data_IF_892209787721
#
_entry.id   IF_892209787721
#
_cell.length_a   1.000
_cell.length_b   1.000
_cell.length_c   1.000
_cell.angle_alpha   90.00
_cell.angle_beta   90.00
_cell.angle_gamma   90.00
#
_symmetry.space_group_name_H-M   'P 1'
#
loop_
_entity.id
_entity.type
_entity.pdbx_description
1 polymer ?
#
# COMPACT_ATOMS: atom_id res chain seq x y z
N UNK A 1 20.06 26.71 -4.89
CA UNK A 1 21.47 27.48 -4.37
C UNK A 1 20.81 28.74 -3.93
N UNK A 2 21.57 29.43 -2.90
CA UNK A 2 21.26 30.67 -2.13
C UNK A 2 22.32 31.29 -2.77
N UNK A 3 21.91 32.76 -3.50
CA UNK A 3 23.03 33.93 -3.92
C UNK A 3 22.70 35.16 -3.09
N UNK A 4 23.66 35.97 -2.06
CA UNK A 4 23.73 36.92 -1.66
C UNK A 4 24.52 37.76 -2.32
N UNK A 5 24.28 39.29 -2.91
CA UNK A 5 24.68 40.40 -3.12
C UNK A 5 24.70 41.54 -2.39
N UNK A 6 25.66 42.04 -2.29
CA UNK A 6 26.40 43.29 -1.47
C UNK A 6 26.61 44.35 -2.83
N UNK A 7 25.96 45.65 -2.44
CA UNK A 7 26.55 47.03 -3.54
C UNK A 7 28.08 47.01 -3.67
N UNK A 8 29.01 46.80 -2.62
CA UNK A 8 30.20 46.90 -1.93
C UNK A 8 30.81 45.64 -1.65
N UNK A 9 32.17 45.19 -1.95
CA UNK A 9 33.02 43.64 -1.01
C UNK A 9 32.59 44.40 0.14
N UNK A 10 32.40 42.80 0.88
CA UNK A 10 32.23 42.78 2.63
C UNK A 10 32.80 42.09 3.18
N UNK A 11 33.51 42.19 4.29
CA UNK A 11 33.74 41.39 5.07
C UNK A 11 33.21 40.75 6.07
N UNK A 12 33.28 39.88 7.05
CA UNK A 12 32.73 39.18 8.52
C UNK A 12 30.97 38.75 8.02
N UNK A 13 31.12 38.53 6.51
CA UNK A 13 29.88 37.47 6.31
C UNK A 13 30.00 36.09 6.79
N UNK A 14 29.25 35.35 7.40
CA UNK A 14 29.14 33.95 7.54
C UNK A 14 27.47 33.57 7.58
N UNK A 15 28.06 32.16 8.05
CA UNK A 15 25.94 31.74 8.06
C UNK A 15 25.42 31.78 9.62
N UNK A 16 26.44 32.38 10.81
CA UNK A 16 25.67 33.17 11.57
C UNK A 16 24.81 34.34 11.54
N UNK A 17 24.98 34.95 10.29
CA UNK A 17 24.50 36.05 10.23
C UNK A 17 22.98 35.88 9.51
N UNK A 18 22.50 34.29 9.24
CA UNK A 18 21.24 33.61 8.60
C UNK A 18 20.35 33.22 9.29
N UNK A 19 19.21 33.54 9.48
CA UNK A 19 18.40 32.78 9.96
C UNK A 19 17.80 31.66 8.95
N UNK A 20 17.57 30.66 8.46
CA UNK A 20 17.20 30.26 7.31
C UNK A 20 15.68 29.02 7.80
N UNK A 21 14.87 29.11 7.53
CA UNK A 21 13.21 28.53 8.02
C UNK A 21 13.28 27.26 6.89
N UNK A 22 13.02 26.03 7.86
CA UNK A 22 12.81 24.48 7.03
C UNK A 22 14.46 23.85 6.74
N UNK A 23 15.31 24.43 6.45
CA UNK A 23 16.19 23.73 6.56
C UNK A 23 18.13 24.08 6.63
N UNK A 24 19.31 24.22 5.91
CA UNK A 24 20.37 24.37 6.42
C UNK A 24 20.77 24.90 4.85
N UNK A 25 21.77 26.07 5.27
CA UNK A 25 22.91 26.33 4.62
C UNK A 25 24.23 25.45 4.44
N UNK A 26 24.94 25.59 3.77
CA UNK A 26 26.42 25.18 3.59
C UNK A 26 27.00 26.64 3.73
N UNK A 27 28.98 26.36 4.35
CA UNK A 27 29.12 27.38 4.08
C UNK A 27 29.19 28.35 3.37
N UNK A 28 28.58 30.00 3.82
CA UNK A 28 29.03 31.19 2.78
C UNK A 28 30.25 30.86 2.01
N UNK A 29 30.71 30.98 0.95
CA UNK A 29 31.56 31.42 0.01
C UNK A 29 31.85 32.46 -0.99
N UNK A 30 32.97 33.21 -1.31
CA UNK A 30 32.65 34.20 -2.44
C UNK A 30 33.94 33.77 -3.33
N UNK A 31 33.92 33.88 -4.60
CA UNK A 31 34.70 33.85 -5.53
C UNK A 31 35.02 35.25 -6.17
N UNK A 32 34.63 36.01 -5.62
CA UNK A 32 34.87 37.32 -6.38
C UNK A 32 35.37 38.47 -5.19
N UNK A 33 35.97 38.39 -3.92
CA UNK A 33 36.40 39.42 -3.04
C UNK A 33 34.82 39.69 -1.87
N UNK A 34 34.29 39.40 -2.27
CA UNK A 34 33.20 39.42 -1.18
C UNK A 34 32.10 40.11 -1.77
N UNK A 35 31.41 40.47 -2.54
CA UNK A 35 30.58 41.33 -3.25
C UNK A 35 29.63 40.07 -3.87
N UNK A 36 29.96 38.95 -4.15
CA UNK A 36 28.84 37.84 -4.17
C UNK A 36 28.69 36.88 -3.51
N UNK A 37 28.07 36.07 -2.51
CA UNK A 37 28.43 34.86 -1.74
C UNK A 37 27.28 34.05 -1.93
N UNK A 38 27.90 32.33 -1.82
CA UNK A 38 26.48 31.70 -2.78
C UNK A 38 26.81 30.30 -1.79
N UNK A 39 25.88 30.06 -1.19
CA UNK A 39 25.42 28.85 -0.15
C UNK A 39 24.38 27.51 -0.89
N UNK A 40 24.46 26.05 -0.72
CA UNK A 40 23.80 25.02 -1.09
C UNK A 40 22.66 25.36 -0.27
N UNK A 41 21.68 25.54 -0.18
CA UNK A 41 20.47 25.25 0.47
C UNK A 41 20.09 23.37 0.76
N UNK A 42 20.28 23.23 1.94
CA UNK A 42 19.61 21.78 1.83
C UNK A 42 18.18 21.77 2.61
N UNK A 43 17.11 21.19 2.01
CA UNK A 43 15.42 21.55 2.69
C UNK A 43 15.30 20.58 3.82
N UNK A 44 15.03 20.97 4.92
CA UNK A 44 14.99 19.61 6.08
C UNK A 44 13.64 18.39 5.80
N UNK A 45 14.02 17.44 6.17
CA UNK A 45 12.86 16.09 5.25
C UNK A 45 11.75 16.56 5.76
N UNK A 46 10.91 15.76 5.43
CA UNK A 46 9.40 15.58 5.55
C UNK A 46 8.45 16.20 6.19
N UNK A 47 9.18 18.11 5.47
CA UNK A 47 8.25 19.20 5.29
C UNK A 47 7.94 19.20 4.01
N UNK A 48 6.12 19.85 4.11
CA UNK A 48 5.79 21.12 3.13
C UNK A 48 5.25 21.94 3.45
N UNK A 49 5.67 23.12 3.35
CA UNK A 49 5.44 24.01 3.43
C UNK A 49 5.75 25.34 1.98
N UNK A 50 5.07 26.36 2.37
CA UNK A 50 4.80 27.11 0.85
C UNK A 50 5.13 28.58 1.20
N UNK A 51 5.67 28.97 2.79
CA UNK A 51 6.26 30.14 3.04
C UNK A 51 7.43 30.40 4.21
N UNK A 52 8.63 29.79 3.35
CA UNK A 52 10.23 30.27 3.71
C UNK A 52 10.61 31.19 3.84
N UNK A 53 11.69 31.64 3.98
CA UNK A 53 12.19 32.60 3.77
C UNK A 53 13.16 32.53 5.06
N UNK A 54 14.38 33.33 4.23
CA UNK A 54 15.77 33.06 4.85
C UNK A 54 16.00 34.80 4.90
N UNK A 55 16.32 35.30 6.54
CA UNK A 55 16.59 36.26 6.75
C UNK A 55 18.38 36.73 7.02
N UNK A 56 18.93 37.64 6.62
CA UNK A 56 20.16 38.23 6.81
C UNK A 56 20.47 39.38 7.71
N UNK A 57 20.77 39.51 9.04
CA UNK A 57 21.04 40.19 9.60
C UNK A 57 22.12 41.13 9.14
N UNK A 58 22.32 42.13 9.27
CA UNK A 58 23.22 42.83 8.61
C UNK A 58 24.98 42.92 9.47
N UNK A 59 24.97 43.37 10.70
CA UNK A 59 25.44 43.46 11.77
C UNK A 59 26.69 42.99 12.01
N UNK A 60 26.78 41.66 11.07
CA UNK A 60 28.11 41.21 11.49
C UNK A 60 28.57 41.46 10.50
N UNK A 61 28.47 41.93 9.06
CA UNK A 61 29.12 42.30 7.70
C UNK A 61 29.80 44.18 7.83
N UNK A 62 30.89 43.72 7.06
CA UNK A 62 31.70 44.99 7.23
C UNK A 62 32.20 45.33 6.08
N UNK A 63 32.18 46.93 5.71
CA UNK A 63 32.91 46.97 4.45
C UNK A 63 34.56 47.13 4.17
N UNK A 64 35.24 47.70 3.52
CA UNK A 64 36.54 47.57 3.22
C UNK A 64 36.85 49.36 4.11
N UNK A 65 36.25 50.35 4.15
CA UNK A 65 36.30 51.21 5.12
C UNK A 65 36.23 51.12 6.47
N UNK A 66 35.54 49.93 6.99
CA UNK A 66 35.14 49.33 8.21
C UNK A 66 33.60 50.16 8.59
N UNK A 67 32.82 49.98 7.86
CA UNK A 67 31.46 50.61 7.86
C UNK A 67 30.88 49.24 8.21
N UNK A 68 30.20 49.15 9.76
CA UNK A 68 29.12 47.77 9.68
C UNK A 68 28.12 47.80 9.30
N UNK A 69 27.18 46.74 9.14
CA UNK A 69 26.01 46.75 8.15
C UNK A 69 24.73 46.97 9.22
N UNK A 70 23.79 47.40 9.35
CA UNK A 70 22.24 48.06 9.99
C UNK A 70 21.27 47.17 9.89
N UNK A 71 20.55 46.51 10.46
CA UNK A 71 19.57 46.10 10.05
C UNK A 71 18.66 44.61 9.79
N UNK A 72 18.15 44.37 8.95
CA UNK A 72 18.02 42.72 8.38
C UNK A 72 17.46 42.98 7.04
N UNK A 73 17.47 41.93 6.07
CA UNK A 73 17.31 41.56 5.00
C UNK A 73 16.68 40.62 5.05
N UNK A 74 15.01 40.45 3.90
CA UNK A 74 14.62 39.01 3.77
C UNK A 74 14.34 38.64 2.89
N UNK A 75 14.69 37.50 2.63
CA UNK A 75 14.58 36.88 1.00
C UNK A 75 13.29 37.13 0.56
N UNK A 76 13.04 36.77 -0.82
CA UNK A 76 12.04 35.86 -1.61
C UNK A 76 11.61 34.68 -0.79
N UNK A 77 10.21 34.60 -0.73
CA UNK A 77 9.24 33.49 -0.45
C UNK A 77 9.64 32.10 -1.69
N UNK A 78 10.51 31.05 -0.70
CA UNK A 78 10.73 29.56 -0.98
C UNK A 78 9.39 28.81 -0.51
N UNK A 79 9.06 27.83 -1.38
CA UNK A 79 8.47 26.77 -1.10
C UNK A 79 9.32 25.33 -0.52
N UNK A 80 9.10 24.40 -0.16
CA UNK A 80 9.94 23.26 0.20
C UNK A 80 8.77 21.78 0.23
N UNK A 81 8.63 20.77 -0.26
CA UNK A 81 7.88 19.33 -0.18
C UNK A 81 9.10 18.85 -0.22
N UNK A 82 9.39 18.29 1.24
CA UNK A 82 10.05 17.12 1.43
C UNK A 82 9.35 15.88 1.70
N UNK A 83 8.11 16.14 1.82
CA UNK A 83 7.14 14.73 2.22
C UNK A 83 7.52 13.75 0.96
N UNK A 84 7.67 12.58 1.76
CA UNK A 84 7.55 11.05 0.80
C UNK A 84 5.98 10.38 0.36
N UNK A 85 5.54 10.09 0.12
CA UNK A 85 4.39 9.14 -0.37
C UNK A 85 4.55 7.82 0.63
N UNK A 86 3.49 7.38 1.31
CA UNK A 86 3.30 6.41 2.73
C UNK A 86 2.19 6.41 2.16
N UNK A 87 1.24 5.07 2.60
CA UNK A 87 0.56 4.02 2.15
C UNK A 87 0.02 3.76 3.38
N UNK A 88 -1.91 3.48 3.53
CA UNK A 88 -2.71 2.28 3.81
C UNK A 88 -2.78 1.65 2.55
N UNK A 89 -3.31 0.24 3.51
CA UNK A 89 -4.05 -0.64 2.62
C UNK A 89 -4.75 -2.04 2.89
N UNK A 90 -6.36 -1.78 2.58
CA UNK A 90 -7.71 -2.14 3.43
C UNK A 90 -8.49 -2.61 2.64
N UNK A 91 -8.73 -3.94 2.66
CA UNK A 91 -9.51 -4.74 1.98
C UNK A 91 -10.90 -4.59 2.99
N UNK A 92 -12.24 -4.34 2.61
CA UNK A 92 -13.29 -4.59 2.80
C UNK A 92 -13.55 -5.52 3.49
N UNK A 93 -13.71 -6.95 2.90
CA UNK A 93 -13.97 -7.96 3.67
C UNK A 93 -12.54 -9.26 3.87
N UNK A 94 -12.29 -9.50 4.53
CA UNK A 94 -11.32 -10.59 4.76
C UNK A 94 -11.19 -12.05 4.81
N UNK A 95 -12.41 -12.81 4.77
CA UNK A 95 -12.92 -14.16 4.94
C UNK A 95 -13.89 -14.32 3.75
N UNK A 96 -13.21 -14.90 2.84
CA UNK A 96 -13.86 -14.83 1.08
C UNK A 96 -14.06 -16.36 0.89
N UNK A 97 -15.17 -16.54 0.45
CA UNK A 97 -15.70 -17.93 0.00
C UNK A 97 -15.59 -18.04 -1.90
N UNK A 98 -15.96 -19.01 -2.10
CA UNK A 98 -15.93 -19.31 -3.70
C UNK A 98 -17.20 -18.17 -4.28
N UNK A 99 -17.24 -17.40 -5.05
CA UNK A 99 -17.82 -16.48 -5.95
C UNK A 99 -17.82 -15.05 -5.11
N UNK A 100 -16.73 -14.79 -3.97
CA UNK A 100 -17.01 -13.74 -3.14
C UNK A 100 -15.79 -12.70 -3.86
N UNK A 101 -15.91 -11.16 -4.02
CA UNK A 101 -14.99 -10.52 -4.19
C UNK A 101 -14.85 -9.86 -3.06
N UNK A 102 -13.97 -8.80 -2.46
CA UNK A 102 -13.25 -7.87 -1.75
C UNK A 102 -13.05 -6.78 -2.32
N UNK A 103 -13.15 -5.48 -1.74
CA UNK A 103 -13.00 -4.29 -2.57
C UNK A 103 -11.44 -3.75 -1.74
N UNK A 104 -10.62 -3.66 -2.27
CA UNK A 104 -9.21 -3.10 -1.77
C UNK A 104 -8.79 -1.64 -1.90
N UNK A 105 -8.49 -1.02 -0.87
CA UNK A 105 -8.45 -0.01 -0.56
C UNK A 105 -6.94 0.89 -0.75
N UNK A 106 -6.23 1.67 -1.59
CA UNK A 106 -5.45 2.09 -1.19
C UNK A 106 -5.40 3.36 -1.03
N UNK A 107 -4.77 4.08 0.34
CA UNK A 107 -4.54 5.29 0.47
C UNK A 107 -3.60 6.26 0.58
N UNK A 108 -3.01 7.13 -0.11
CA UNK A 108 -1.97 7.66 0.15
C UNK A 108 -2.09 8.86 1.13
N UNK A 109 -0.81 9.06 2.05
CA UNK A 109 -1.10 10.73 2.38
C UNK A 109 -1.14 11.90 1.78
N UNK A 110 -0.46 11.98 0.27
CA UNK A 110 -0.66 12.63 -0.77
C UNK A 110 -0.65 11.82 -1.98
N UNK A 111 -1.29 12.76 -3.44
CA UNK A 111 -1.88 12.31 -4.43
C UNK A 111 -0.10 11.46 -4.98
N UNK A 112 -0.03 10.76 -5.35
CA UNK A 112 0.82 10.35 -6.09
C UNK A 112 0.39 9.73 -7.84
N UNK A 113 1.70 9.95 -8.18
CA UNK A 113 1.62 9.10 -9.61
C UNK A 113 2.53 7.93 -10.00
N UNK A 114 2.44 7.31 -10.99
CA UNK A 114 3.34 6.01 -11.27
C UNK A 114 2.94 4.89 -10.78
N UNK A 115 2.11 4.82 -9.63
CA UNK A 115 1.46 3.47 -9.15
C UNK A 115 0.58 2.81 -10.25
N UNK A 116 0.68 1.65 -10.37
CA UNK A 116 0.05 0.50 -10.87
C UNK A 116 -0.10 -0.85 -10.66
N UNK A 117 -0.78 -1.70 -10.67
CA UNK A 117 -0.73 -3.54 -10.20
C UNK A 117 0.83 -3.58 -10.40
N UNK A 118 1.82 -3.75 -10.87
CA UNK A 118 3.13 -3.69 -10.52
C UNK A 118 3.58 -3.65 -9.56
N UNK A 119 3.16 -2.40 -8.62
CA UNK A 119 3.81 -2.53 -7.15
C UNK A 119 3.20 -3.66 -6.51
N UNK A 120 2.14 -3.90 -6.69
CA UNK A 120 0.96 -5.22 -5.69
C UNK A 120 1.55 -6.49 -6.27
N UNK A 121 1.79 -7.36 -4.99
CA UNK A 121 1.87 -8.64 -4.78
C UNK A 121 0.91 -9.03 -4.10
N UNK A 122 -0.02 -10.09 -4.63
CA UNK A 122 -1.35 -10.76 -3.76
C UNK A 122 -0.96 -12.55 -3.82
N UNK A 123 -1.27 -13.17 -2.38
CA UNK A 123 -1.28 -14.19 -2.45
C UNK A 123 -2.37 -14.49 -2.72
N UNK A 124 -2.89 -15.76 -3.94
CA UNK A 124 -3.63 -16.91 -3.94
C UNK A 124 -5.19 -16.47 -4.41
N UNK A 125 -4.69 -15.18 -5.31
CA UNK A 125 -5.81 -14.35 -6.08
C UNK A 125 -5.56 -13.17 -6.85
N UNK A 126 -6.20 -12.35 -7.67
CA UNK A 126 -6.02 -11.52 -8.41
C UNK A 126 -6.64 -10.01 -7.95
N UNK A 127 -6.18 -8.99 -8.76
CA UNK A 127 -6.47 -7.63 -8.63
C UNK A 127 -7.07 -7.71 -9.85
N UNK A 128 -8.25 -6.73 -10.28
CA UNK A 128 -8.65 -5.77 -10.44
C UNK A 128 -7.85 -4.87 -11.45
N UNK A 129 -7.57 -3.89 -12.62
CA UNK A 129 -7.12 -3.10 -12.66
C UNK A 129 -7.22 -1.88 -11.57
N UNK A 130 -6.19 -1.36 -11.04
CA UNK A 130 -5.64 -0.22 -9.80
C UNK A 130 -6.79 1.10 -10.76
N UNK A 131 -7.62 1.74 -9.60
CA UNK A 131 -8.04 3.01 -10.26
C UNK A 131 -8.56 4.21 -9.62
N UNK A 132 -8.18 5.50 -9.41
CA UNK A 132 -8.21 6.65 -8.86
C UNK A 132 -9.30 7.55 -9.04
N UNK A 133 -10.12 8.13 -8.77
CA UNK A 133 -11.04 9.11 -9.12
C UNK A 133 -10.83 10.38 -8.41
N UNK A 134 -9.77 10.92 -7.64
CA UNK A 134 -9.00 11.81 -6.65
C UNK A 134 -7.67 12.19 -6.93
N UNK A 135 -7.38 12.35 -8.65
CA UNK A 135 -6.06 12.70 -8.33
C UNK A 135 -4.61 11.52 -7.88
N UNK A 136 -4.86 10.46 -7.85
CA UNK A 136 -4.08 9.78 -7.07
C UNK A 136 -4.06 9.72 -5.80
N UNK A 137 -4.86 9.95 -4.64
CA UNK A 137 -5.05 10.15 -3.47
C UNK A 137 -5.56 8.67 -2.69
N UNK A 138 -6.38 8.30 -3.48
CA UNK A 138 -6.81 6.74 -3.17
C UNK A 138 -7.47 5.88 -4.22
N UNK A 139 -6.92 5.02 -4.04
CA UNK A 139 -6.39 3.98 -5.08
C UNK A 139 -7.71 2.76 -4.76
N UNK A 140 -8.12 2.30 -6.03
CA UNK A 140 -9.57 1.27 -5.71
C UNK A 140 -8.88 0.11 -6.67
N UNK A 141 -9.56 -1.01 -6.17
CA UNK A 141 -9.09 -2.40 -7.09
C UNK A 141 -10.25 -3.70 -6.28
N UNK A 142 -10.84 -4.37 -7.16
CA UNK A 142 -12.16 -5.23 -6.86
C UNK A 142 -10.79 -6.98 -7.01
N UNK A 143 -10.37 -7.69 -5.38
CA UNK A 143 -9.93 -8.49 -5.39
C UNK A 143 -10.64 -10.19 -5.76
N UNK A 144 -10.46 -10.81 -6.43
CA UNK A 144 -10.96 -11.92 -6.74
C UNK A 144 -10.11 -13.04 -5.96
N UNK A 145 -11.07 -13.97 -5.17
CA UNK A 145 -9.86 -14.75 -4.60
C UNK A 145 -9.65 -16.39 -5.24
N UNK A 146 -8.52 -16.85 -5.30
CA UNK A 146 -8.03 -18.05 -6.27
C UNK A 146 -9.23 -19.27 -6.54
N UNK A 147 -9.89 -19.79 -7.02
CA UNK A 147 -11.00 -20.83 -7.08
C UNK A 147 -9.96 -22.13 -6.46
N UNK A 148 -10.70 -22.87 -5.50
CA UNK A 148 -10.42 -24.57 -5.13
C UNK A 148 -9.47 -24.08 -4.30
N UNK A 149 -9.69 -23.25 -3.28
CA UNK A 149 -8.25 -22.76 -2.50
C UNK A 149 -9.16 -22.69 -0.96
N UNK A 150 -8.34 -23.60 0.30
CA UNK A 150 -8.55 -22.89 1.35
C UNK A 150 -6.95 -22.76 2.27
N UNK A 151 -6.76 -21.08 2.55
CA UNK A 151 -5.48 -20.93 3.01
C UNK A 151 -5.99 -19.35 4.13
N UNK A 152 -6.07 -19.74 5.19
CA UNK A 152 -5.82 -18.90 6.31
C UNK A 152 -5.09 -17.63 6.71
N UNK A 153 -3.72 -17.50 5.82
CA UNK A 153 -2.74 -16.85 6.23
C UNK A 153 -2.31 -16.18 5.12
N UNK A 154 -3.19 -15.28 4.40
CA UNK A 154 -2.78 -14.89 3.11
C UNK A 154 -2.42 -13.16 2.84
N UNK A 155 -1.34 -12.31 2.68
CA UNK A 155 -0.92 -11.44 2.71
C UNK A 155 -1.40 -10.62 1.05
N UNK A 156 -1.16 -8.85 1.41
CA UNK A 156 -0.79 -8.60 -0.02
C UNK A 156 0.19 -7.31 0.75
N UNK A 157 1.29 -7.27 -0.56
CA UNK A 157 2.05 -6.59 0.13
C UNK A 157 2.44 -5.32 -1.23
N UNK A 158 2.54 -4.00 -0.83
CA UNK A 158 2.91 -2.95 -1.75
C UNK A 158 3.65 -2.32 -1.70
N UNK A 159 4.80 -2.27 -2.86
CA UNK A 159 5.95 -1.77 -2.52
C UNK A 159 5.84 0.11 -3.51
N UNK A 160 6.19 1.02 -2.89
CA UNK A 160 6.10 2.41 -2.85
C UNK A 160 7.25 2.73 -3.72
N UNK A 161 8.60 1.86 -4.54
CA UNK A 161 9.49 2.85 -5.18
C UNK A 161 8.89 2.87 -5.71
N UNK A 162 8.23 2.98 -6.79
CA UNK A 162 7.46 3.29 -8.18
C UNK A 162 6.58 4.58 -7.70
N UNK A 163 6.49 4.63 -7.13
CA UNK A 163 4.94 6.30 -7.18
C UNK A 163 6.08 7.08 -6.56
N UNK A 164 5.85 8.43 -7.19
CA UNK A 164 6.06 9.90 -6.89
C UNK A 164 4.80 10.42 -6.12
N UNK A 165 4.96 11.84 -5.35
CA UNK A 165 4.08 12.76 -5.33
C UNK A 165 4.16 13.83 -6.53
N UNK A 166 3.55 15.21 -6.27
CA UNK A 166 3.84 16.17 -7.42
C UNK A 166 5.34 17.49 -7.10
N UNK A 167 6.02 16.89 -6.22
CA UNK A 167 6.90 17.27 -5.96
C UNK A 167 7.67 16.83 -6.33
N UNK A 168 8.18 15.18 -6.66
CA UNK A 168 9.29 14.35 -7.37
C UNK A 168 9.51 13.53 -6.15
N UNK A 169 8.91 13.87 -5.23
CA UNK A 169 9.63 12.89 -3.57
C UNK A 169 8.74 11.25 -4.05
N UNK A 170 10.29 10.37 -4.57
CA UNK A 170 9.69 9.11 -4.35
C UNK A 170 9.25 8.41 -3.14
N UNK A 171 8.37 7.70 -3.10
CA UNK A 171 7.79 6.69 -2.09
C UNK A 171 8.86 5.72 -1.66
N UNK A 172 8.86 4.94 -1.08
CA UNK A 172 10.24 3.95 -0.56
C UNK A 172 9.70 3.06 0.68
N UNK A 173 10.18 1.55 0.66
CA UNK A 173 10.00 0.29 1.09
C UNK A 173 8.74 -0.28 1.09
N UNK A 174 8.20 -1.30 2.03
CA UNK A 174 7.01 -1.86 1.26
C UNK A 174 6.19 -2.25 2.54
N UNK A 175 5.18 -1.88 1.74
CA UNK A 175 3.34 -1.74 2.67
C UNK A 175 2.99 -3.50 2.92
N UNK A 176 2.73 -3.69 4.21
CA UNK A 176 1.88 -5.19 4.21
C UNK A 176 0.70 -4.99 4.80
N UNK A 177 -0.50 -5.51 4.08
CA UNK A 177 -1.77 -6.23 4.53
C UNK A 177 -1.55 -6.38 6.00
N UNK A 178 -2.93 -6.36 6.07
CA UNK A 178 -3.51 -7.25 7.47
C UNK A 178 -3.82 -8.65 6.42
N UNK A 179 -3.92 -9.93 7.45
CA UNK A 179 -3.92 -10.83 7.01
C UNK A 179 -5.54 -11.32 6.17
N UNK A 180 -5.58 -11.97 5.21
CA UNK A 180 -7.10 -12.81 4.46
C UNK A 180 -6.89 -14.24 4.67
N UNK A 181 -8.77 -14.72 4.99
CA UNK A 181 -8.60 -16.06 4.66
C UNK A 181 -9.87 -16.35 3.80
N UNK A 182 -8.82 -17.58 2.54
CA UNK A 182 -10.28 -17.61 1.81
C UNK A 182 -10.64 -19.00 1.60
N UNK A 183 -11.51 -19.49 1.43
CA UNK A 183 -12.29 -20.91 1.49
C UNK A 183 -13.31 -20.85 0.20
N UNK A 184 -12.17 -21.21 -1.03
CA UNK A 184 -13.24 -20.55 -2.56
C UNK A 184 -13.31 -22.67 -2.55
N UNK A 185 -13.01 -24.10 -1.65
CA UNK A 185 -13.15 -25.62 -2.52
C UNK A 185 -14.74 -25.53 -2.05
N UNK A 186 -15.34 -25.91 -2.99
CA UNK A 186 -16.96 -26.09 -3.12
C UNK A 186 -16.75 -27.54 -2.85
N UNK A 187 -17.82 -28.30 -1.72
CA UNK A 187 -18.11 -29.63 -1.74
C UNK A 187 -18.10 -29.85 -2.79
N UNK A 188 -17.23 -31.24 -2.91
CA UNK A 188 -17.51 -32.23 -4.05
C UNK A 188 -18.60 -33.71 -3.50
N UNK A 189 -18.09 -34.22 -4.16
CA UNK A 189 -19.42 -35.65 -3.82
C UNK A 189 -17.94 -36.47 -3.62
N UNK A 190 -17.46 -37.11 -2.46
CA UNK A 190 -16.84 -37.67 -2.62
C UNK A 190 -16.51 -39.46 -2.82
N UNK A 191 -18.14 -39.46 -2.81
CA UNK A 191 -18.53 -41.02 -3.34
C UNK A 191 -19.96 -41.19 -3.64
N UNK A 192 -20.17 -41.66 -4.85
CA UNK A 192 -21.49 -42.08 -5.02
C UNK A 192 -21.12 -43.82 -4.94
N UNK A 193 -22.08 -44.23 -4.02
CA UNK A 193 -22.68 -45.39 -4.07
C UNK A 193 -24.48 -45.60 -4.60
N UNK A 194 -24.62 -45.94 -5.79
CA UNK A 194 -25.25 -46.81 -6.50
C UNK A 194 -25.48 -47.64 -5.71
N UNK A 195 -26.66 -47.78 -5.17
CA UNK A 195 -27.36 -49.27 -4.86
C UNK A 195 -27.60 -50.05 -6.85
N UNK A 196 -26.77 -50.55 -7.12
CA UNK A 196 -26.89 -51.10 -8.50
C UNK A 196 -28.52 -51.69 -8.74
N UNK A 197 -29.47 -51.15 -9.36
CA UNK A 197 -30.77 -51.61 -9.65
C UNK A 197 -30.60 -52.97 -9.70
N UNK A 198 -31.66 -53.83 -8.52
CA UNK A 198 -31.71 -55.61 -8.49
C UNK A 198 -31.75 -55.90 -9.67
N UNK A 199 -31.09 -56.23 -10.24
CA UNK A 199 -32.15 -57.18 -12.02
C UNK A 199 -33.17 -57.67 -11.46
N UNK A 200 -34.05 -57.82 -12.33
CA UNK A 200 -35.37 -58.31 -12.19
C UNK A 200 -35.11 -59.73 -11.57
N UNK A 201 -33.94 -60.66 -11.79
CA UNK A 201 -33.79 -61.68 -11.73
C UNK A 201 -33.16 -62.12 -10.15
N UNK A 202 -32.76 -60.91 -9.46
CA UNK A 202 -32.56 -60.62 -8.01
C UNK A 202 -33.66 -60.74 -7.44
N UNK A 203 -34.43 -59.74 -7.62
CA UNK A 203 -35.86 -59.45 -7.41
C UNK A 203 -36.86 -61.19 -7.19
N UNK A 204 -36.56 -61.63 -8.48
CA UNK A 204 -37.41 -62.59 -8.49
C UNK A 204 -36.86 -63.63 -7.52
N UNK A 205 -35.68 -63.85 -6.95
CA UNK A 205 -34.81 -64.55 -6.21
C UNK A 205 -35.20 -64.50 -4.82
N UNK A 206 -35.33 -62.99 -4.50
CA UNK A 206 -35.66 -62.43 -3.15
C UNK A 206 -37.01 -62.65 -3.00
N UNK A 207 -37.61 -62.66 -3.97
CA UNK A 207 -39.14 -62.59 -3.73
C UNK A 207 -39.52 -64.57 -3.16
N UNK A 208 -39.21 -65.17 -4.56
CA UNK A 208 -39.09 -66.91 -4.40
C UNK A 208 -38.51 -67.20 -2.96
N UNK A 209 -37.86 -66.95 -2.20
CA UNK A 209 -36.79 -67.20 -1.04
C UNK A 209 -37.55 -66.59 0.31
N UNK A 210 -38.18 -65.66 0.20
CA UNK A 210 -39.08 -65.05 1.09
C UNK A 210 -40.76 -65.81 0.82
N UNK A 211 -40.72 -66.26 -0.05
CA UNK A 211 -41.86 -66.81 -0.07
C UNK A 211 -41.77 -68.65 0.68
N UNK A 212 -40.52 -69.43 -0.03
CA UNK A 212 -40.27 -70.81 0.95
C UNK A 212 -39.91 -70.68 2.32
N UNK A 213 -39.67 -69.24 2.56
CA UNK A 213 -39.05 -69.10 3.98
C UNK A 213 -41.06 -69.12 4.87
N UNK A 214 -41.69 -68.06 4.03
CA UNK A 214 -43.41 -68.02 4.28
C UNK A 214 -43.71 -69.76 4.77
N UNK A 215 -43.68 -70.09 3.71
CA UNK A 215 -44.09 -71.78 3.19
C UNK A 215 -43.70 -72.57 4.59
N UNK A 216 -42.31 -72.85 4.93
CA UNK A 216 -41.13 -73.69 6.17
C UNK A 216 -42.35 -72.63 7.24
N UNK A 217 -42.49 -71.66 7.22
CA UNK A 217 -42.76 -71.39 8.83
C UNK A 217 -44.37 -71.65 8.87
N UNK A 218 -45.01 -71.46 8.26
CA UNK A 218 -46.34 -72.32 7.60
C UNK A 218 -46.62 -73.73 8.46
N UNK A 219 -45.52 -74.37 7.69
CA UNK A 219 -45.04 -75.97 7.80
C UNK A 219 -45.04 -75.93 9.52
N UNK A 220 -43.85 -75.74 9.30
CA UNK A 220 -43.54 -75.71 11.33
C UNK A 220 -44.75 -75.16 12.24
N UNK A 221 -45.48 -74.12 11.96
CA UNK A 221 -47.08 -73.82 12.64
C UNK A 221 -47.80 -74.84 12.30
N UNK A 222 -48.40 -75.93 11.54
CA UNK A 222 -49.34 -76.63 11.45
C UNK A 222 -48.72 -77.71 11.81
N UNK A 223 -47.56 -78.57 11.82
CA UNK A 223 -46.83 -79.52 12.45
C UNK A 223 -46.76 -79.64 14.07
N UNK A 224 -47.11 -77.99 14.71
CA UNK A 224 -47.06 -77.96 16.11
C UNK A 224 -48.35 -78.27 16.55
N UNK A 225 -49.70 -77.97 15.76
CA UNK A 225 -51.23 -78.17 16.45
C UNK A 225 -51.46 -79.32 16.75
N UNK A 226 -50.70 -80.73 16.12
CA UNK A 226 -51.53 -82.30 16.02
C UNK A 226 -50.31 -82.81 17.04
#
# INVERSE_FOLDING_TARGET
MVTITFNEAVSGFTNADLSVANGTLSAVTSTNGGLIWTATFTPKAAISDSTNLITLNKAGVTDAAGNTGSGTTVSNNYAIDTVRPTATLIMADTALKAGETSRVTITFNEAVSGFTNADLSVANGTLSAVTSTNGGLTWTATFTPKAATSDSTNLMTLNRAGVSDAAGNIGSGSLVSSNYAIDTVQPALARSTTVGAMTLSQQLDSLKATQNKQLSDLARALGAMG
#
